data_IF_495980929318
#
_entry.id   IF_495980929318
#
_cell.length_a   1.000
_cell.length_b   1.000
_cell.length_c   1.000
_cell.angle_alpha   90.00
_cell.angle_beta   90.00
_cell.angle_gamma   90.00
#
_symmetry.space_group_name_H-M   'P 1'
#
loop_
_entity.id
_entity.type
_entity.pdbx_description
1 polymer ?
#
# COMPACT_ATOMS: atom_id res chain seq x y z
N UNK A 1 -23.43 -43.74 -17.82
CA UNK A 1 -22.78 -43.68 -19.07
C UNK A 1 -22.26 -42.06 -18.66
N UNK A 2 -20.77 -41.69 -18.82
CA UNK A 2 -20.23 -40.73 -18.62
C UNK A 2 -19.50 -40.08 -19.65
N UNK A 3 -19.96 -39.51 -20.74
CA UNK A 3 -18.80 -39.21 -21.98
C UNK A 3 -17.97 -38.61 -21.41
N UNK A 4 -16.12 -38.85 -21.45
CA UNK A 4 -15.03 -38.51 -21.11
C UNK A 4 -14.77 -37.50 -22.47
N UNK A 5 -14.77 -36.26 -22.30
CA UNK A 5 -14.48 -35.26 -23.54
C UNK A 5 -12.99 -35.83 -23.76
N UNK A 6 -12.34 -35.62 -25.11
CA UNK A 6 -10.70 -35.51 -25.03
C UNK A 6 -9.62 -34.55 -25.08
N UNK A 7 -8.78 -34.84 -24.12
CA UNK A 7 -7.64 -33.68 -24.10
C UNK A 7 -6.66 -33.82 -25.57
N UNK A 8 -6.71 -32.31 -25.51
CA UNK A 8 -6.55 -31.91 -27.42
C UNK A 8 -5.05 -31.69 -27.09
N UNK A 9 -4.09 -31.84 -26.23
CA UNK A 9 -2.42 -31.66 -26.72
C UNK A 9 -1.77 -33.05 -26.45
N UNK A 10 -2.30 -33.70 -27.21
CA UNK A 10 -1.89 -35.64 -26.91
C UNK A 10 -1.32 -35.99 -28.77
N UNK A 11 -0.25 -35.85 -28.99
CA UNK A 11 0.32 -36.23 -30.31
C UNK A 11 1.71 -35.01 -30.10
N UNK A 12 3.17 -35.88 -30.76
CA UNK A 12 3.25 -37.52 -31.19
C UNK A 12 4.19 -37.52 -30.77
N UNK A 13 4.89 -38.93 -29.97
CA UNK A 13 6.22 -38.98 -29.77
C UNK A 13 6.66 -40.17 -30.86
N UNK A 14 6.97 -39.84 -32.32
CA UNK A 14 7.77 -40.19 -33.07
C UNK A 14 9.50 -40.13 -33.24
N UNK A 15 10.61 -40.86 -32.61
CA UNK A 15 11.38 -40.81 -33.09
C UNK A 15 12.14 -42.05 -33.93
N UNK A 16 12.38 -42.28 -35.24
CA UNK A 16 14.19 -42.75 -34.50
C UNK A 16 15.61 -42.40 -35.17
N UNK A 17 16.33 -42.40 -34.38
CA UNK A 17 17.79 -42.78 -34.78
C UNK A 17 18.94 -41.68 -35.40
N UNK A 18 20.08 -41.81 -34.95
CA UNK A 18 20.90 -41.37 -34.69
C UNK A 18 22.57 -41.47 -33.70
N UNK A 19 23.40 -41.81 -33.80
CA UNK A 19 24.32 -41.84 -32.26
C UNK A 19 25.32 -40.93 -32.26
N UNK A 20 25.79 -39.69 -31.08
CA UNK A 20 26.98 -39.28 -30.82
C UNK A 20 26.83 -38.24 -29.58
N UNK A 21 27.40 -39.06 -28.83
CA UNK A 21 28.21 -38.55 -27.36
C UNK A 21 28.32 -36.69 -27.51
N UNK A 22 28.31 -36.18 -25.99
CA UNK A 22 28.73 -35.09 -26.14
C UNK A 22 28.38 -34.42 -24.94
N UNK A 23 28.90 -34.11 -23.50
CA UNK A 23 28.74 -33.29 -22.50
C UNK A 23 29.29 -31.71 -23.36
N UNK A 24 28.28 -30.91 -22.68
CA UNK A 24 28.52 -29.39 -22.90
C UNK A 24 30.58 -29.02 -21.61
N UNK A 25 31.02 -28.65 -23.04
CA UNK A 25 32.45 -28.33 -22.34
C UNK A 25 32.62 -27.06 -22.02
N UNK A 26 33.45 -27.29 -20.53
CA UNK A 26 33.87 -25.99 -20.34
C UNK A 26 34.59 -24.98 -20.46
N UNK A 27 33.65 -23.73 -20.15
CA UNK A 27 34.81 -22.25 -21.02
C UNK A 27 35.99 -22.03 -19.90
N UNK A 28 36.96 -21.52 -21.08
CA UNK A 28 38.61 -21.23 -19.92
C UNK A 28 38.31 -20.30 -19.52
N UNK A 29 38.92 -19.88 -18.15
CA UNK A 29 38.82 -19.63 -17.29
C UNK A 29 39.64 -18.23 -17.06
N UNK A 30 39.38 -17.02 -17.06
CA UNK A 30 39.87 -15.66 -16.62
C UNK A 30 40.80 -15.84 -15.70
N UNK A 31 42.23 -15.55 -15.57
CA UNK A 31 43.17 -15.33 -14.80
C UNK A 31 42.76 -13.85 -13.78
N UNK A 32 42.26 -14.34 -12.78
CA UNK A 32 41.79 -13.31 -11.56
C UNK A 32 40.76 -12.80 -11.10
N UNK A 33 40.76 -14.29 -10.42
CA UNK A 33 40.12 -14.13 -8.81
C UNK A 33 40.40 -15.23 -8.10
N UNK A 34 40.63 -15.08 -6.48
CA UNK A 34 40.55 -16.55 -5.95
C UNK A 34 39.23 -16.76 -4.81
N UNK A 35 39.47 -17.92 -5.11
CA UNK A 35 39.57 -18.85 -3.80
C UNK A 35 38.46 -18.61 -3.16
N UNK A 36 37.41 -19.68 -2.97
CA UNK A 36 36.36 -20.30 -1.48
C UNK A 36 36.96 -20.02 -0.36
N UNK A 37 35.82 -19.10 0.67
CA UNK A 37 36.15 -18.68 2.09
C UNK A 37 34.69 -18.14 2.46
N UNK A 38 34.25 -18.81 3.86
CA UNK A 38 33.30 -19.08 4.36
C UNK A 38 33.78 -17.77 5.49
N UNK A 39 33.08 -16.75 5.06
CA UNK A 39 33.46 -16.04 6.41
C UNK A 39 32.97 -16.42 7.92
N UNK A 40 34.45 -16.13 8.58
CA UNK A 40 34.43 -16.40 9.86
C UNK A 40 33.65 -15.42 10.88
N UNK A 41 33.04 -16.45 11.91
CA UNK A 41 32.36 -15.98 12.64
C UNK A 41 32.85 -15.13 13.89
N UNK A 42 32.76 -14.27 14.43
CA UNK A 42 33.73 -13.35 15.45
C UNK A 42 32.65 -14.01 16.40
N UNK A 43 33.82 -14.12 17.66
CA UNK A 43 33.85 -14.73 18.82
C UNK A 43 32.97 -13.68 19.89
N UNK A 44 31.73 -14.00 20.43
CA UNK A 44 30.89 -12.93 21.61
C UNK A 44 31.56 -12.76 23.27
N UNK A 45 31.84 -12.22 23.11
CA UNK A 45 32.41 -12.04 24.68
C UNK A 45 31.27 -11.49 25.57
N UNK A 46 31.03 -12.58 26.20
CA UNK A 46 31.04 -12.45 27.69
C UNK A 46 29.60 -11.96 28.80
N UNK A 47 28.57 -12.66 29.16
CA UNK A 47 27.88 -12.32 30.62
C UNK A 47 28.52 -11.98 31.17
N UNK A 48 27.39 -10.83 31.72
CA UNK A 48 27.86 -10.19 33.49
C UNK A 48 27.10 -9.13 33.53
N UNK A 49 26.54 -9.19 34.74
CA UNK A 49 25.27 -8.51 35.26
C UNK A 49 26.42 -7.30 36.36
N UNK A 50 26.12 -6.26 36.83
CA UNK A 50 25.92 -5.93 38.27
C UNK A 50 24.92 -4.99 37.95
N UNK A 51 23.90 -5.10 39.40
CA UNK A 51 22.89 -4.28 39.37
C UNK A 51 23.38 -3.02 40.65
N UNK A 52 23.59 -1.59 40.51
CA UNK A 52 23.46 -0.76 41.20
C UNK A 52 22.76 0.53 40.95
N UNK A 53 21.59 0.65 42.28
CA UNK A 53 20.73 1.85 42.15
C UNK A 53 21.15 3.19 42.18
N UNK A 54 19.97 4.22 42.09
CA UNK A 54 20.60 5.25 42.18
C UNK A 54 20.05 6.48 43.38
N UNK A 55 21.03 7.41 43.53
CA UNK A 55 20.18 7.66 44.70
C UNK A 55 19.88 9.47 44.31
N UNK A 56 18.60 9.82 45.17
CA UNK A 56 18.37 10.93 45.49
C UNK A 56 18.55 11.34 46.87
N UNK A 57 18.94 12.58 47.57
CA UNK A 57 17.25 13.55 47.14
C UNK A 57 18.26 14.97 47.19
N UNK A 58 17.72 16.51 47.04
CA UNK A 58 17.84 17.31 46.77
C UNK A 58 16.86 18.09 47.08
N UNK A 59 16.64 18.68 48.32
CA UNK A 59 14.94 19.04 48.89
C UNK A 59 15.14 20.94 48.40
N UNK A 60 14.17 21.06 47.97
CA UNK A 60 13.40 22.85 48.49
C UNK A 60 12.23 23.17 48.15
N UNK A 61 11.42 23.49 49.36
CA UNK A 61 10.63 23.27 50.73
C UNK A 61 9.32 23.42 50.30
N UNK A 62 8.74 22.71 50.97
CA UNK A 62 6.80 22.90 51.10
C UNK A 62 6.32 24.20 52.08
N UNK A 63 5.73 25.06 51.48
CA UNK A 63 5.17 25.56 52.70
C UNK A 63 4.16 25.25 52.35
N UNK A 64 3.43 24.59 53.79
CA UNK A 64 2.40 24.29 53.60
C UNK A 64 1.37 25.20 54.22
N UNK A 65 -0.03 24.69 53.87
CA UNK A 65 -1.11 25.59 53.66
C UNK A 65 -2.33 24.99 53.71
N UNK A 66 -3.14 24.28 55.29
CA UNK A 66 -4.30 23.62 55.09
C UNK A 66 -5.52 24.64 54.65
N UNK A 67 -6.48 24.11 53.83
CA UNK A 67 -7.62 24.81 54.20
C UNK A 67 -8.59 25.22 52.14
N UNK A 68 -9.65 24.61 52.35
CA UNK A 68 -10.55 24.51 51.74
C UNK A 68 -10.53 24.13 50.23
N UNK A 69 -12.05 23.35 49.43
CA UNK A 69 -11.73 23.21 48.23
C UNK A 69 -12.59 24.15 47.49
N UNK A 70 -11.77 24.19 46.55
CA UNK A 70 -12.46 25.60 45.37
C UNK A 70 -12.85 24.55 44.18
N UNK A 71 -13.91 24.73 43.84
CA UNK A 71 -14.27 24.32 42.15
C UNK A 71 -13.82 24.14 41.14
N UNK A 72 -13.44 23.41 40.18
CA UNK A 72 -13.71 23.57 38.87
C UNK A 72 -12.04 23.31 38.07
N UNK A 73 -11.42 22.86 38.64
CA UNK A 73 -10.45 22.13 37.57
C UNK A 73 -10.12 21.09 36.66
N UNK A 74 -10.54 20.98 35.97
CA UNK A 74 -10.27 19.40 35.23
C UNK A 74 -8.88 18.31 35.38
N UNK A 75 -9.35 17.51 35.58
CA UNK A 75 -7.70 16.64 35.95
C UNK A 75 -7.13 16.36 35.16
N UNK A 76 -5.72 16.88 35.62
CA UNK A 76 -4.34 16.88 35.15
C UNK A 76 -3.90 15.13 34.79
N UNK A 77 -4.07 14.99 33.51
CA UNK A 77 -3.47 12.90 33.29
C UNK A 77 -1.79 13.31 33.87
N UNK A 78 -1.59 12.23 34.18
CA UNK A 78 0.23 12.03 34.25
C UNK A 78 0.60 12.06 32.92
N UNK A 79 1.31 12.57 32.88
CA UNK A 79 2.12 12.39 31.41
C UNK A 79 3.66 11.28 31.52
N UNK A 80 3.27 10.05 30.83
CA UNK A 80 4.18 9.30 30.80
C UNK A 80 3.62 7.91 30.51
N UNK A 81 2.70 8.17 29.22
CA UNK A 81 3.29 6.87 27.83
C UNK A 81 3.49 7.46 26.93
N UNK A 82 4.51 7.37 26.04
CA UNK A 82 4.92 7.70 24.77
C UNK A 82 3.68 7.17 23.59
N UNK A 83 2.87 7.41 23.85
CA UNK A 83 2.44 8.00 22.05
C UNK A 83 3.29 8.17 21.18
N UNK A 84 3.84 7.00 20.82
CA UNK A 84 4.93 7.39 20.10
C UNK A 84 3.94 7.41 18.51
N UNK A 85 3.12 8.30 18.09
CA UNK A 85 2.97 9.10 16.99
C UNK A 85 4.08 10.22 16.47
N UNK A 86 5.25 9.00 15.97
CA UNK A 86 6.25 10.11 15.73
C UNK A 86 6.04 10.30 14.29
N UNK A 87 6.17 11.61 13.83
CA UNK A 87 6.77 12.29 12.70
C UNK A 87 5.84 12.08 11.39
N UNK A 88 5.18 12.95 11.04
CA UNK A 88 4.98 13.03 9.62
C UNK A 88 3.42 13.24 9.61
N UNK A 89 2.87 13.95 8.61
CA UNK A 89 1.63 14.04 7.81
C UNK A 89 1.38 12.58 7.72
N UNK A 90 0.97 11.66 7.79
CA UNK A 90 0.94 10.08 7.43
C UNK A 90 -0.39 10.37 6.35
N UNK A 91 -0.16 10.12 5.30
CA UNK A 91 -1.72 9.40 4.14
C UNK A 91 -2.05 8.31 4.07
N UNK A 92 -3.01 8.20 3.67
CA UNK A 92 -3.54 6.29 3.47
C UNK A 92 -4.15 6.50 2.25
N UNK A 93 -3.73 5.21 1.58
CA UNK A 93 -4.04 4.76 -0.03
C UNK A 93 -4.87 3.14 0.08
N UNK A 94 -6.12 3.66 0.23
CA UNK A 94 -7.02 1.95 0.79
C UNK A 94 -7.14 1.84 1.70
N UNK A 95 -6.47 0.07 2.51
CA UNK A 95 -5.63 -0.29 3.31
C UNK A 95 -3.82 0.21 4.05
N UNK A 96 -3.33 0.85 2.69
CA UNK A 96 -1.70 1.27 2.95
C UNK A 96 -2.03 2.36 3.66
N UNK A 97 -1.26 2.69 4.81
CA UNK A 97 -0.78 3.65 5.57
C UNK A 97 0.45 4.19 5.41
N UNK A 98 0.68 5.67 5.26
CA UNK A 98 2.26 5.75 5.67
C UNK A 98 2.69 6.57 6.59
N UNK A 99 3.01 6.28 7.28
CA UNK A 99 3.80 7.58 8.67
C UNK A 99 4.77 7.47 8.90
N UNK A 100 5.47 8.08 8.84
CA UNK A 100 7.10 8.49 9.21
C UNK A 100 7.98 7.83 7.80
N UNK A 101 8.78 7.10 8.36
CA UNK A 101 9.60 6.49 7.43
C UNK A 101 9.16 4.73 6.74
N UNK A 102 7.36 4.80 7.31
CA UNK A 102 7.31 3.35 7.21
C UNK A 102 6.09 2.84 6.75
N UNK A 103 5.63 2.02 5.45
CA UNK A 103 4.66 1.90 4.95
C UNK A 103 3.74 0.48 5.32
N UNK A 104 2.75 1.17 6.45
CA UNK A 104 1.76 0.33 7.23
C UNK A 104 0.91 -0.76 6.40
N UNK A 105 1.02 -1.69 6.72
CA UNK A 105 -0.02 -2.59 5.44
C UNK A 105 -0.47 -3.50 6.27
N UNK A 106 -2.12 -4.84 6.24
CA UNK A 106 -2.37 -5.70 7.11
C UNK A 106 -1.42 -6.77 6.51
N UNK A 107 -0.22 -7.08 5.82
CA UNK A 107 0.55 -7.89 5.83
C UNK A 107 1.87 -7.29 6.98
N UNK A 108 1.63 -6.14 7.13
CA UNK A 108 2.93 -6.12 8.50
C UNK A 108 3.51 -4.60 7.67
N UNK A 109 4.54 -4.50 8.56
CA UNK A 109 5.09 -3.00 8.21
C UNK A 109 5.91 -3.69 7.15
N UNK A 110 6.59 -2.47 6.31
CA UNK A 110 7.54 -2.40 5.29
C UNK A 110 8.21 -0.69 5.27
N UNK A 111 9.66 -0.81 4.71
CA UNK A 111 10.25 0.39 4.57
C UNK A 111 9.73 1.47 3.71
N UNK A 112 10.05 2.48 3.75
CA UNK A 112 9.23 3.75 3.05
C UNK A 112 10.77 3.64 1.74
N UNK A 113 11.54 4.01 2.24
CA UNK A 113 13.07 3.70 1.53
C UNK A 113 12.79 2.90 0.61
N UNK A 114 13.13 3.23 -0.95
CA UNK A 114 13.16 1.92 -1.88
C UNK A 114 11.68 1.59 -2.40
N UNK A 115 10.63 1.82 -1.31
CA UNK A 115 9.62 1.67 -1.97
C UNK A 115 9.01 1.89 -3.31
N UNK A 116 8.92 1.27 -4.24
CA UNK A 116 7.87 1.08 -5.79
C UNK A 116 6.33 1.22 -5.45
N UNK A 117 5.79 2.15 -6.54
CA UNK A 117 4.61 2.36 -6.52
C UNK A 117 3.97 2.28 -7.53
N UNK A 118 2.90 1.78 -8.12
CA UNK A 118 2.59 1.57 -9.30
C UNK A 118 0.76 1.49 -9.41
N UNK A 119 -0.27 2.14 -10.34
CA UNK A 119 -1.59 2.27 -10.17
C UNK A 119 -1.50 2.03 -11.55
N UNK A 120 -2.87 1.17 -11.40
CA UNK A 120 -3.86 0.90 -12.97
C UNK A 120 -5.19 1.25 -12.80
N UNK A 121 -5.62 1.93 -13.93
CA UNK A 121 -6.59 2.46 -13.83
C UNK A 121 -8.24 1.06 -14.22
N UNK A 122 -8.73 0.53 -13.98
CA UNK A 122 -9.63 -0.69 -14.15
C UNK A 122 -11.39 -0.16 -13.94
N UNK A 123 -11.30 1.32 -14.04
CA UNK A 123 -12.30 1.96 -13.78
C UNK A 123 -13.12 2.29 -15.58
N UNK A 124 -14.40 2.36 -15.45
CA UNK A 124 -14.98 2.49 -16.94
C UNK A 124 -15.57 3.56 -16.60
N UNK A 125 -16.10 4.66 -17.47
CA UNK A 125 -16.50 5.93 -17.45
C UNK A 125 -17.97 5.38 -18.67
N UNK A 126 -19.09 5.62 -18.68
CA UNK A 126 -20.70 5.59 -19.55
C UNK A 126 -21.14 6.56 -19.01
N UNK A 127 -21.91 6.99 -20.65
CA UNK A 127 -22.57 8.31 -20.74
C UNK A 127 -23.98 7.62 -20.69
N UNK A 128 -24.98 7.81 -19.96
CA UNK A 128 -26.27 8.05 -20.37
C UNK A 128 -27.35 9.00 -20.68
N UNK A 129 -28.28 8.46 -21.08
CA UNK A 129 -29.21 9.75 -21.17
C UNK A 129 -30.48 9.27 -19.80
N UNK A 130 -30.97 10.10 -18.59
CA UNK A 130 -31.26 9.64 -17.72
C UNK A 130 -32.72 9.28 -18.35
N UNK A 131 -33.20 8.19 -17.23
CA UNK A 131 -34.57 7.88 -17.84
C UNK A 131 -36.08 9.38 -17.71
N UNK A 132 -35.36 10.08 -16.51
CA UNK A 132 -36.45 11.35 -16.07
C UNK A 132 -36.04 12.49 -17.47
N UNK A 133 -34.99 12.61 -18.01
CA UNK A 133 -34.82 13.64 -18.90
C UNK A 133 -35.80 12.76 -19.98
N UNK A 134 -35.70 11.62 -20.04
CA UNK A 134 -36.71 11.30 -21.80
C UNK A 134 -38.20 11.83 -21.41
N UNK A 135 -38.71 11.20 -20.09
CA UNK A 135 -40.37 11.35 -19.40
C UNK A 135 -40.05 12.70 -19.70
N UNK A 136 -39.49 13.81 -18.67
CA UNK A 136 -39.47 15.21 -19.19
C UNK A 136 -39.87 15.65 -21.17
N UNK A 137 -39.03 15.05 -21.31
CA UNK A 137 -39.48 15.44 -22.63
C UNK A 137 -40.74 15.27 -23.43
N UNK A 138 -40.76 14.42 -22.85
CA UNK A 138 -42.37 13.67 -23.44
C UNK A 138 -43.49 14.58 -22.89
N UNK A 139 -43.42 15.11 -21.44
CA UNK A 139 -44.68 15.92 -20.79
C UNK A 139 -44.08 16.83 -21.59
N UNK A 140 -43.14 17.44 -22.12
CA UNK A 140 -42.89 19.08 -22.33
C UNK A 140 -42.69 19.09 -23.68
N UNK A 141 -43.61 18.08 -24.57
CA UNK A 141 -43.06 18.23 -26.36
C UNK A 141 -43.96 19.01 -26.52
N UNK A 142 -45.19 19.60 -26.28
CA UNK A 142 -45.59 20.92 -26.42
C UNK A 142 -44.93 22.09 -26.61
N UNK A 143 -44.32 22.23 -25.76
CA UNK A 143 -43.17 23.58 -25.12
C UNK A 143 -41.99 23.16 -25.97
N UNK A 144 -42.27 22.11 -27.47
CA UNK A 144 -40.75 21.66 -28.04
C UNK A 144 -39.22 21.64 -26.99
N UNK A 145 -39.00 23.24 -27.73
CA UNK A 145 -37.68 23.90 -27.26
C UNK A 145 -37.46 23.46 -25.80
N UNK A 146 -38.27 23.52 -24.95
CA UNK A 146 -37.86 23.34 -23.41
C UNK A 146 -37.72 21.18 -23.28
N UNK A 147 -38.45 20.61 -24.05
CA UNK A 147 -38.52 19.34 -23.89
C UNK A 147 -37.23 18.68 -24.68
N UNK A 148 -36.80 19.40 -25.96
CA UNK A 148 -35.07 19.10 -26.15
C UNK A 148 -34.04 19.09 -25.18
N UNK A 149 -34.53 20.55 -24.13
CA UNK A 149 -33.22 20.68 -23.40
C UNK A 149 -32.98 20.02 -22.83
N UNK A 150 -34.03 18.91 -22.53
CA UNK A 150 -33.84 17.51 -21.62
C UNK A 150 -33.46 16.68 -21.95
N UNK A 151 -33.69 16.41 -23.27
CA UNK A 151 -32.84 15.54 -24.03
C UNK A 151 -30.98 15.88 -24.03
N UNK A 152 -30.60 17.23 -24.08
CA UNK A 152 -29.41 17.47 -23.96
C UNK A 152 -28.92 17.14 -22.60
N UNK A 153 -29.45 16.39 -21.46
CA UNK A 153 -28.94 15.92 -20.46
C UNK A 153 -28.59 15.07 -20.41
N UNK A 154 -27.23 14.90 -20.18
CA UNK A 154 -26.31 13.03 -19.95
C UNK A 154 -25.66 13.26 -18.59
N UNK A 155 -26.28 11.86 -18.12
CA UNK A 155 -25.26 11.38 -16.82
C UNK A 155 -24.33 11.01 -17.15
N UNK A 156 -23.23 10.94 -16.28
CA UNK A 156 -22.21 10.19 -16.52
C UNK A 156 -21.79 9.10 -15.21
N UNK A 157 -21.86 8.03 -15.59
CA UNK A 157 -21.29 7.49 -14.60
C UNK A 157 -19.85 6.33 -14.43
N UNK A 158 -19.65 6.24 -13.52
CA UNK A 158 -18.02 5.97 -13.51
C UNK A 158 -18.21 4.85 -12.45
N UNK A 159 -17.83 3.79 -12.88
CA UNK A 159 -17.47 2.42 -12.04
C UNK A 159 -16.43 1.80 -12.16
N UNK A 160 -15.77 0.98 -11.50
CA UNK A 160 -14.80 -0.54 -10.99
C UNK A 160 -13.69 0.43 -10.42
N UNK A 161 -12.92 -0.09 -10.37
CA UNK A 161 -11.44 0.58 -9.37
C UNK A 161 -10.06 0.77 -9.60
N UNK A 162 -9.25 1.71 -8.86
CA UNK A 162 -8.07 1.75 -9.55
C UNK A 162 -7.27 0.86 -8.31
N UNK A 163 -6.19 0.25 -8.75
CA UNK A 163 -5.27 -0.75 -8.08
C UNK A 163 -4.53 -0.34 -8.17
N UNK A 164 -4.37 -0.07 -6.47
CA UNK A 164 -2.58 0.82 -5.91
C UNK A 164 -1.63 -0.26 -5.75
N UNK A 165 -0.66 -0.88 -6.51
CA UNK A 165 0.29 -2.00 -5.66
C UNK A 165 1.81 -0.92 -4.99
N UNK A 166 2.23 -1.91 -4.15
CA UNK A 166 3.52 -0.87 -3.52
C UNK A 166 4.41 -1.88 -2.89
N UNK A 167 5.55 -2.12 -3.33
CA UNK A 167 6.55 -3.06 -2.97
C UNK A 167 8.07 -2.54 -2.45
N UNK A 168 8.25 -3.19 -1.38
CA UNK A 168 9.19 -2.33 -0.81
C UNK A 168 9.67 -3.29 0.21
N UNK A 169 11.39 -3.90 0.85
CA UNK A 169 12.05 -4.46 1.74
C UNK A 169 11.56 -6.12 1.29
N UNK A 170 11.47 -6.56 -0.10
CA UNK A 170 10.95 -7.70 -0.71
C UNK A 170 9.47 -8.53 -0.57
N UNK A 171 8.63 -7.65 0.15
CA UNK A 171 7.68 -7.66 0.01
C UNK A 171 6.74 -7.00 -0.72
N UNK A 172 5.65 -7.22 -0.74
CA UNK A 172 4.50 -6.46 -1.98
C UNK A 172 2.95 -6.56 -1.46
N UNK A 173 2.30 -5.65 -1.84
CA UNK A 173 0.97 -5.13 -0.89
C UNK A 173 0.57 -4.84 -2.26
N UNK A 174 -0.82 -5.11 -2.39
CA UNK A 174 -1.82 -4.24 -3.45
C UNK A 174 -3.42 -4.26 -3.06
N UNK A 175 -3.47 -2.66 -2.59
CA UNK A 175 -5.22 -2.72 -2.56
C UNK A 175 -6.06 -2.32 -3.91
N UNK A 176 -7.11 -1.82 -3.56
CA UNK A 176 -8.28 -1.42 -4.81
C UNK A 176 -9.22 -0.19 -3.66
N UNK A 177 -8.67 0.51 -4.91
CA UNK A 177 -9.81 2.03 -4.74
C UNK A 177 -10.91 2.14 -4.77
N UNK A 178 -11.83 1.97 -5.03
CA UNK A 178 -13.74 2.13 -5.83
C UNK A 178 -13.28 3.87 -6.33
N UNK A 179 -13.72 3.49 -7.74
CA UNK A 179 -13.30 4.88 -8.76
C UNK A 179 -14.31 5.50 -8.49
N UNK A 180 -14.77 6.66 -7.52
CA UNK A 180 -15.97 7.20 -7.71
C UNK A 180 -16.13 7.86 -8.49
N UNK A 181 -15.09 8.30 -8.94
CA UNK A 181 -15.49 9.76 -10.57
C UNK A 181 -14.14 9.65 -11.44
N UNK A 182 -14.35 9.85 -12.50
CA UNK A 182 -13.19 9.76 -13.24
C UNK A 182 -12.05 10.67 -12.87
N UNK A 183 -12.25 11.65 -11.86
CA UNK A 183 -10.81 12.11 -11.19
C UNK A 183 -10.40 11.52 -10.41
N UNK A 184 -11.06 10.44 -9.91
CA UNK A 184 -10.59 9.60 -8.91
C UNK A 184 -8.93 9.27 -9.04
N UNK A 185 -8.91 8.71 -10.44
CA UNK A 185 -7.23 8.16 -10.73
C UNK A 185 -6.24 9.13 -10.84
N UNK A 186 -6.38 10.37 -11.02
CA UNK A 186 -5.95 11.81 -10.91
C UNK A 186 -5.29 11.80 -9.37
N UNK A 187 -6.31 11.77 -8.92
CA UNK A 187 -6.06 11.81 -6.88
C UNK A 187 -4.90 10.56 -6.56
N UNK A 188 -5.31 9.59 -6.57
CA UNK A 188 -4.26 8.52 -6.36
C UNK A 188 -2.94 8.85 -7.25
N UNK A 189 -2.81 9.37 -8.29
CA UNK A 189 -1.43 9.40 -8.79
C UNK A 189 -0.89 10.52 -8.07
N UNK A 190 -1.49 11.59 -7.62
CA UNK A 190 -0.69 12.56 -6.57
C UNK A 190 -0.55 12.21 -5.32
N UNK A 191 -1.24 11.38 -5.12
CA UNK A 191 -0.78 10.48 -3.47
C UNK A 191 0.39 9.75 -3.75
N UNK A 192 0.36 9.18 -4.99
CA UNK A 192 1.60 8.06 -5.33
C UNK A 192 2.74 8.74 -5.45
N UNK A 193 2.60 10.42 -6.28
CA UNK A 193 3.56 10.62 -6.45
C UNK A 193 3.87 11.39 -5.15
N UNK A 194 3.44 11.54 -4.32
CA UNK A 194 3.98 12.32 -2.53
C UNK A 194 4.37 11.22 -2.36
N UNK A 195 4.01 9.70 -2.42
CA UNK A 195 4.61 8.98 -1.87
C UNK A 195 6.00 7.70 -2.40
N UNK A 196 6.34 8.40 -3.45
CA UNK A 196 7.53 8.17 -4.05
C UNK A 196 8.43 9.50 -3.91
N UNK A 197 8.09 10.36 -3.54
CA UNK A 197 9.23 11.69 -2.74
C UNK A 197 9.36 11.14 -1.45
N UNK A 198 8.61 10.67 -1.13
CA UNK A 198 9.23 10.33 0.44
C UNK A 198 9.89 8.93 0.60
N UNK A 199 10.38 8.01 -0.55
CA UNK A 199 10.87 6.91 -0.80
C UNK A 199 12.15 6.88 -1.16
N UNK A 200 12.97 8.39 -1.58
CA UNK A 200 13.60 8.55 -1.77
C UNK A 200 15.00 8.36 -0.95
#
# INVERSE_FOLDING_TARGET
>A
MSEQQPNPYSGDNGAPGGPGYGYPQGYPATPGTPGYGYPAQPPAPGYGYPQDTPPAPGYQPTMGGAGIPAPGQPPIMPPGQPQAFGGGSGFALGDITIAGDQIMTPSGPMPLRGAMWNASDLSRTETKIPAHAIVLAVIFFLFCLLGLLFLLMKEKTTTGYIQVTVTSGGRHHSTMIPAVDASTYHWVMNQINYARSLSI
#
